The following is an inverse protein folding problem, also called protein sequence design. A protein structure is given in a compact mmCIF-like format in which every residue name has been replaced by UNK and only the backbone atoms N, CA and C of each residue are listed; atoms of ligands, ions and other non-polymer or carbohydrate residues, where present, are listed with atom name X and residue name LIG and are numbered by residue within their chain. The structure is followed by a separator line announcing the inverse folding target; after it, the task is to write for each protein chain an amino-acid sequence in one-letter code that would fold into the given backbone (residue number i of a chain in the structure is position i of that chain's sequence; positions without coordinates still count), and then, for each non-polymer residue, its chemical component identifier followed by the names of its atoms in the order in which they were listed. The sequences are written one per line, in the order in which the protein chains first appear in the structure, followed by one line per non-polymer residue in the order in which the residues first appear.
data_IF_961064300595
#
_entry.id   IF_961064300595
#
_cell.length_a   1.000
_cell.length_b   1.000
_cell.length_c   1.000
_cell.angle_alpha   90.00
_cell.angle_beta   90.00
_cell.angle_gamma   90.00
#
_symmetry.space_group_name_H-M   'P 1'
#
loop_
_entity.id
_entity.type
_entity.pdbx_description
1 polymer ?
#
# COMPACT_ATOMS: atom_id res chain seq x y z
N UNK A 1 -24.41 -7.43 2.58
CA UNK A 1 -22.80 -8.46 2.45
C UNK A 1 -22.44 -6.74 2.18
N UNK A 2 -20.71 -6.99 2.64
CA UNK A 2 -19.90 -6.04 2.58
C UNK A 2 -18.93 -6.17 1.68
N UNK A 3 -19.30 -5.48 0.51
CA UNK A 3 -18.76 -5.15 -0.81
C UNK A 3 -17.44 -5.16 -0.74
N UNK A 4 -16.15 -6.01 -0.90
CA UNK A 4 -14.77 -5.96 -1.40
C UNK A 4 -14.27 -4.73 -1.82
N UNK A 5 -13.45 -4.00 -0.97
CA UNK A 5 -12.78 -3.07 -1.60
C UNK A 5 -11.94 -3.37 -2.93
N UNK A 6 -11.60 -2.83 -3.71
CA UNK A 6 -10.82 -2.74 -4.53
C UNK A 6 -9.33 -2.80 -4.06
N UNK A 7 -8.46 -3.98 -4.40
CA UNK A 7 -6.80 -4.03 -3.82
C UNK A 7 -7.20 -3.91 -2.71
N UNK A 8 -7.54 -5.39 -1.81
CA UNK A 8 -7.80 -5.21 -0.29
C UNK A 8 -6.40 -5.98 0.18
N UNK A 9 -5.92 -6.82 -0.65
CA UNK A 9 -4.46 -7.31 -0.44
C UNK A 9 -3.58 -6.35 -0.05
N UNK A 10 -3.49 -5.01 -0.83
CA UNK A 10 -2.01 -3.94 -1.00
C UNK A 10 -2.44 -3.40 0.64
N UNK A 11 -4.04 -3.25 0.85
CA UNK A 11 -4.94 -2.37 2.09
C UNK A 11 -4.41 -3.05 3.36
N UNK A 12 -4.20 -4.57 3.22
CA UNK A 12 -4.18 -5.51 4.24
C UNK A 12 -3.05 -5.30 4.49
N UNK A 13 -1.64 -5.55 3.97
CA UNK A 13 -0.33 -5.63 3.69
C UNK A 13 -0.42 -4.06 4.26
N UNK A 14 -0.32 -2.94 3.72
CA UNK A 14 -0.09 -1.92 4.84
C UNK A 14 -0.37 -1.94 6.03
N UNK A 15 -1.60 -2.21 6.13
CA UNK A 15 -2.15 -2.98 7.64
C UNK A 15 -1.50 -3.19 8.43
N UNK A 16 -0.87 -4.70 7.96
CA UNK A 16 -0.43 -5.91 8.58
C UNK A 16 1.12 -5.30 9.22
N UNK A 17 1.77 -4.56 7.74
CA UNK A 17 2.93 -3.84 8.33
C UNK A 17 3.04 -2.29 9.59
N UNK A 18 1.67 -2.33 9.91
CA UNK A 18 1.22 -1.05 11.31
C UNK A 18 1.31 0.74 10.08
N UNK A 19 1.27 0.58 9.18
CA UNK A 19 1.43 1.87 8.35
C UNK A 19 -0.08 1.93 8.16
N UNK A 20 -0.28 3.48 8.01
CA UNK A 20 -1.21 4.12 7.18
C UNK A 20 -1.15 4.48 5.76
N UNK A 21 -2.30 4.64 5.00
CA UNK A 21 -2.52 4.69 3.42
C UNK A 21 -1.76 5.27 3.36
N UNK A 22 -1.57 6.96 3.92
CA UNK A 22 -1.03 8.08 3.85
C UNK A 22 0.47 8.22 3.77
N UNK A 23 0.75 7.43 5.25
CA UNK A 23 2.35 7.20 5.10
C UNK A 23 3.19 6.54 3.83
N UNK A 24 2.29 5.43 3.39
CA UNK A 24 2.95 4.33 2.65
C UNK A 24 2.67 5.98 1.03
N UNK A 25 1.62 6.30 1.03
CA UNK A 25 2.20 7.40 -0.16
C UNK A 25 3.30 8.34 0.12
N UNK A 26 3.41 9.20 1.41
CA UNK A 26 4.81 9.95 1.34
C UNK A 26 6.35 9.38 0.86
N UNK A 27 5.89 8.13 1.56
CA UNK A 27 7.12 6.73 1.39
C UNK A 27 7.29 6.62 -0.22
N UNK A 28 6.45 6.27 -0.81
CA UNK A 28 6.49 6.36 -2.43
C UNK A 28 6.39 7.86 -3.36
N UNK A 29 6.72 8.51 -2.44
CA UNK A 29 6.50 10.02 -3.40
C UNK A 29 5.55 10.89 -3.83
N UNK A 30 4.48 10.49 -3.15
CA UNK A 30 2.87 10.36 -4.11
C UNK A 30 2.21 11.25 -3.08
N UNK A 31 0.95 11.90 -3.74
CA UNK A 31 0.44 12.56 -3.14
C UNK A 31 -1.10 11.31 -2.38
N UNK A 32 -0.91 11.28 -0.99
CA UNK A 32 -2.81 11.03 -0.38
C UNK A 32 -3.77 10.81 -1.40
N UNK A 33 -3.77 11.81 -1.94
CA UNK A 33 -5.16 12.29 -3.07
C UNK A 33 -4.94 10.70 -4.25
N UNK A 34 -3.81 10.95 -4.82
CA UNK A 34 -3.40 10.12 -5.62
C UNK A 34 -3.20 8.58 -5.58
N UNK A 35 -2.90 8.61 -4.56
CA UNK A 35 -2.80 7.08 -3.68
C UNK A 35 -4.00 6.55 -3.52
N UNK A 36 -5.18 6.82 -2.66
CA UNK A 36 -6.52 6.54 -2.60
C UNK A 36 -7.24 6.58 -3.45
N UNK A 37 -6.86 7.46 -4.43
CA UNK A 37 -7.60 7.48 -6.34
C UNK A 37 -6.99 6.18 -6.95
N UNK A 38 -5.56 5.44 -6.70
CA UNK A 38 -5.19 4.70 -7.45
C UNK A 38 -6.04 3.18 -6.82
N UNK A 39 -6.27 3.18 -5.29
CA UNK A 39 -6.52 1.91 -4.73
C UNK A 39 -8.29 1.65 -4.80
N UNK A 40 -8.61 2.96 -5.73
CA UNK A 40 -10.30 2.89 -6.15
C UNK A 40 -10.74 1.46 -6.83
N UNK A 41 -9.98 1.38 -8.10
CA UNK A 41 -10.11 0.34 -9.09
C UNK A 41 -9.01 -0.33 -9.06
N UNK A 42 -9.72 -1.75 -9.56
CA UNK A 42 -8.45 -2.66 -9.27
C UNK A 42 -7.56 -2.60 -10.28
N UNK A 43 -6.17 -2.34 -9.67
CA UNK A 43 -5.31 -2.47 -10.39
C UNK A 43 -4.78 -3.85 -11.42
N UNK A 44 -4.15 -3.69 -12.44
CA UNK A 44 -3.58 -4.41 -13.31
C UNK A 44 -2.34 -5.24 -12.31
N UNK A 45 -2.14 -6.46 -12.80
CA UNK A 45 -1.28 -7.31 -11.59
C UNK A 45 0.19 -6.96 -12.02
N UNK A 46 0.63 -6.23 -12.69
CA UNK A 46 1.68 -5.46 -13.12
C UNK A 46 2.04 -4.38 -11.99
N UNK A 47 0.62 -3.26 -12.00
CA UNK A 47 0.83 -2.18 -10.91
C UNK A 47 0.75 -2.91 -9.50
N UNK A 48 -0.06 -3.65 -8.81
CA UNK A 48 -0.09 -4.21 -8.08
C UNK A 48 1.22 -5.11 -7.54
N UNK A 49 2.13 -6.06 -8.23
CA UNK A 49 2.97 -6.85 -8.00
C UNK A 49 4.24 -5.33 -8.18
N UNK A 50 4.28 -4.52 -8.71
CA UNK A 50 4.99 -3.23 -8.53
C UNK A 50 4.68 -2.75 -7.26
N UNK A 51 3.79 -2.05 -6.68
CA UNK A 51 3.50 -2.03 -5.47
C UNK A 51 3.52 -2.49 -4.50
N UNK A 52 2.83 -3.87 -4.11
CA UNK A 52 3.34 -4.73 -3.40
C UNK A 52 5.02 -4.80 -3.20
N UNK A 53 5.57 -4.77 -4.18
CA UNK A 53 7.54 -4.69 -3.97
C UNK A 53 7.74 -3.31 -3.32
N UNK A 54 7.20 -2.42 -4.11
CA UNK A 54 7.64 -1.16 -2.99
C UNK A 54 7.50 -0.91 -1.62
N UNK A 55 6.00 -1.63 -1.39
CA UNK A 55 5.82 -1.34 0.27
C UNK A 55 6.64 -2.29 0.99
N UNK A 56 6.96 -3.48 0.33
CA UNK A 56 7.60 -4.79 0.84
C UNK A 56 9.03 -4.43 1.16
N UNK A 57 9.77 -3.38 0.53
CA UNK A 57 10.87 -2.80 0.96
C UNK A 57 10.91 -2.04 2.12
N UNK A 58 10.08 -1.36 2.18
CA UNK A 58 9.53 -0.28 3.21
C UNK A 58 9.60 -1.01 4.30
N UNK A 59 9.06 -2.06 4.76
CA UNK A 59 8.54 -2.92 5.63
C UNK A 59 10.27 -3.66 6.03
N UNK A 60 10.79 -3.80 5.10
CA UNK A 60 12.15 -4.66 5.57
C UNK A 60 13.16 -3.75 6.10
N UNK A 61 13.20 -2.47 5.82
CA UNK A 61 14.27 -1.67 6.90
C UNK A 61 13.82 -1.54 8.22
N UNK A 62 12.76 -2.32 8.53
CA UNK A 62 12.39 -1.94 9.83
C UNK A 62 12.96 -3.44 10.86
N UNK A 63 14.38 -3.36 10.74
CA UNK A 63 14.94 -4.09 12.01
C UNK A 63 15.95 -3.48 12.63
N UNK A 64 15.29 -2.50 12.84
CA UNK A 64 15.69 -1.41 14.00
C UNK A 64 14.37 -0.41 14.57
N UNK A 65 13.81 -0.67 15.94
CA UNK A 65 12.89 -0.01 16.66
C UNK A 65 13.90 -0.36 18.23
N UNK A 66 14.45 1.23 18.87
CA UNK A 66 15.02 1.69 19.56
C UNK A 66 14.00 1.20 20.70
#
# INVERSE_FOLDING_TARGET
MKKRKANQEIRNMIKSMGYKQWEVAELLKIDESVFSRLLRKELEQEEKRWLILEISKLGDVCELQD
#
